data_IF_702693289731
#
_entry.id   IF_702693289731
#
_cell.length_a   1.000
_cell.length_b   1.000
_cell.length_c   1.000
_cell.angle_alpha   90.00
_cell.angle_beta   90.00
_cell.angle_gamma   90.00
#
_symmetry.space_group_name_H-M   'P 1'
#
loop_
_entity.id
_entity.type
_entity.pdbx_description
1 polymer ?
#
# COMPACT_ATOMS: atom_id res chain seq x y z
N UNK A 1 6.68 -11.88 2.69
CA UNK A 1 7.45 -10.89 2.61
C UNK A 1 8.99 -10.99 2.99
N UNK A 2 9.75 -10.59 1.35
CA UNK A 2 11.36 -10.87 2.07
C UNK A 2 11.42 -9.45 1.73
N UNK A 3 10.82 -8.16 1.76
CA UNK A 3 11.49 -6.87 1.76
C UNK A 3 9.70 -6.06 1.94
N UNK A 4 10.19 -5.51 3.32
CA UNK A 4 9.19 -4.11 3.48
C UNK A 4 10.18 -2.74 3.40
N UNK A 5 9.77 -1.91 2.69
CA UNK A 5 10.30 -0.40 2.53
C UNK A 5 9.24 0.27 3.23
N UNK A 6 9.31 1.21 4.33
CA UNK A 6 8.69 2.41 4.67
C UNK A 6 8.92 3.67 4.91
N UNK A 7 8.30 4.37 5.00
CA UNK A 7 8.41 5.86 5.66
C UNK A 7 7.25 6.51 6.43
N UNK A 8 7.45 7.26 7.26
CA UNK A 8 6.41 8.32 8.42
C UNK A 8 6.52 9.60 7.45
N UNK A 9 5.49 10.56 6.88
CA UNK A 9 5.54 11.40 6.49
C UNK A 9 4.65 12.45 7.47
N UNK A 10 4.99 13.47 8.04
CA UNK A 10 4.16 13.57 9.16
C UNK A 10 3.92 15.43 8.75
N UNK A 11 2.42 15.89 9.25
CA UNK A 11 2.50 17.27 8.63
C UNK A 11 2.12 17.44 7.16
N UNK A 12 1.68 16.99 7.17
CA UNK A 12 0.86 16.69 5.24
C UNK A 12 -0.47 17.52 5.21
N UNK A 13 -0.75 18.36 4.13
CA UNK A 13 -2.08 19.05 4.23
C UNK A 13 -3.00 18.20 3.78
N UNK A 14 -4.33 17.73 4.30
CA UNK A 14 -5.23 16.84 3.91
C UNK A 14 -6.49 17.38 2.88
N UNK A 15 -6.44 18.92 3.08
CA UNK A 15 -6.94 19.35 1.89
C UNK A 15 -6.20 19.77 0.59
N UNK A 16 -4.73 19.13 0.22
CA UNK A 16 -4.08 19.39 -0.33
C UNK A 16 -4.67 18.61 -1.93
N UNK A 17 -4.69 18.80 -3.05
CA UNK A 17 -5.35 18.65 -4.16
C UNK A 17 -4.01 18.15 -5.37
N UNK A 18 -4.10 16.96 -5.59
CA UNK A 18 -2.72 16.22 -7.18
C UNK A 18 -2.88 17.24 -7.81
N UNK A 19 -1.99 17.45 -8.55
CA UNK A 19 -2.04 18.53 -9.26
C UNK A 19 -2.85 18.07 -11.07
N UNK A 20 -2.66 18.90 -11.89
CA UNK A 20 -3.66 18.42 -12.95
C UNK A 20 -2.66 17.24 -14.00
N UNK A 21 -1.74 17.63 -14.05
CA UNK A 21 -1.21 16.74 -14.83
C UNK A 21 -1.12 15.11 -14.09
N UNK A 22 -1.26 14.94 -13.11
CA UNK A 22 -1.26 13.77 -12.36
C UNK A 22 -2.15 13.15 -12.45
N UNK A 23 -3.09 13.69 -12.30
CA UNK A 23 -4.91 13.34 -12.06
C UNK A 23 -4.90 13.35 -13.71
N UNK A 24 -5.00 13.76 -14.66
CA UNK A 24 -4.98 13.85 -15.93
C UNK A 24 -4.56 12.00 -16.52
N UNK A 25 -2.99 11.79 -15.85
CA UNK A 25 -2.35 10.72 -16.21
C UNK A 25 -3.04 9.74 -15.43
N UNK A 26 -3.34 10.06 -14.29
CA UNK A 26 -4.21 8.52 -13.65
C UNK A 26 -5.25 8.76 -14.54
N UNK A 27 -6.02 9.41 -14.82
CA UNK A 27 -7.41 8.93 -15.62
C UNK A 27 -7.41 7.91 -16.78
N UNK A 28 -6.28 9.13 -17.65
CA UNK A 28 -6.19 8.19 -19.08
C UNK A 28 -5.54 6.38 -18.77
N UNK A 29 -5.19 6.11 -17.54
CA UNK A 29 -4.73 5.04 -16.94
C UNK A 29 -5.99 4.51 -16.89
N UNK A 30 -6.87 4.54 -16.78
CA UNK A 30 -8.07 4.20 -15.87
C UNK A 30 -8.22 4.30 -14.69
N UNK A 31 -7.73 4.99 -14.13
CA UNK A 31 -7.52 5.14 -12.30
C UNK A 31 -8.38 6.73 -12.07
N UNK A 32 -9.32 6.55 -10.98
CA UNK A 32 -9.69 7.41 -10.66
C UNK A 32 -9.14 8.54 -9.60
N UNK A 33 -8.65 10.02 -9.30
CA UNK A 33 -8.45 10.48 -8.16
C UNK A 33 -9.58 10.39 -7.23
N UNK A 34 -8.59 10.05 -6.22
CA UNK A 34 -9.17 10.07 -4.66
C UNK A 34 -8.69 11.24 -3.76
N UNK A 35 -7.73 10.94 -3.42
CA UNK A 35 -6.84 11.55 -2.54
C UNK A 35 -5.49 12.06 -3.06
N UNK A 36 -4.74 13.56 -2.49
CA UNK A 36 -3.11 13.59 -3.38
C UNK A 36 -2.54 12.58 -2.83
N UNK A 37 -2.63 12.26 -1.59
CA UNK A 37 -1.75 11.21 -1.15
C UNK A 37 -2.01 9.75 -1.79
N UNK A 38 -3.02 9.00 -2.33
CA UNK A 38 -3.72 7.96 -2.96
C UNK A 38 -3.47 7.70 -4.31
N UNK A 39 -3.34 9.51 -4.70
CA UNK A 39 -3.19 9.53 -6.12
C UNK A 39 -1.58 9.77 -6.31
N UNK A 40 -0.74 10.41 -5.32
CA UNK A 40 0.64 9.86 -5.62
C UNK A 40 0.98 8.28 -5.60
N UNK A 41 0.64 7.34 -4.92
CA UNK A 41 0.74 5.97 -4.44
C UNK A 41 0.41 5.53 -5.91
N UNK A 42 -0.60 6.04 -6.44
CA UNK A 42 -1.10 5.02 -7.91
C UNK A 42 -0.17 5.49 -8.94
N UNK A 43 0.40 6.42 -8.69
CA UNK A 43 0.87 7.07 -9.79
C UNK A 43 2.39 6.46 -10.06
N UNK A 44 3.21 6.53 -8.82
CA UNK A 44 4.29 5.81 -8.35
C UNK A 44 4.08 4.53 -8.89
N UNK A 45 2.87 3.55 -8.79
CA UNK A 45 2.80 2.39 -9.23
C UNK A 45 2.38 2.36 -10.51
N UNK A 46 2.04 3.18 -11.75
CA UNK A 46 2.29 3.82 -12.95
C UNK A 46 3.70 3.61 -13.31
N UNK A 47 4.43 4.45 -12.88
CA UNK A 47 5.82 4.87 -13.07
C UNK A 47 6.38 4.34 -13.46
N UNK A 48 6.36 3.23 -12.30
CA UNK A 48 7.80 2.01 -11.87
C UNK A 48 7.46 1.08 -11.65
N UNK A 49 6.10 0.81 -11.70
CA UNK A 49 5.39 -0.46 -11.46
C UNK A 49 5.56 -1.25 -9.92
N UNK A 50 5.78 -0.24 -9.29
CA UNK A 50 5.80 -1.03 -8.03
C UNK A 50 4.14 -0.51 -6.88
N UNK A 51 3.23 -1.40 -6.58
CA UNK A 51 2.36 -0.90 -5.96
C UNK A 51 2.81 -0.79 -4.91
N UNK A 52 2.34 0.40 -3.48
CA UNK A 52 2.74 0.95 -2.88
C UNK A 52 0.97 1.10 -1.84
N UNK A 53 1.13 0.99 -0.53
CA UNK A 53 0.02 1.51 0.13
C UNK A 53 -0.04 2.48 1.21
N UNK A 54 -0.53 3.19 1.58
CA UNK A 54 -0.13 4.52 2.35
C UNK A 54 -1.33 4.43 3.70
N UNK A 55 -1.02 4.21 4.86
CA UNK A 55 -1.93 4.31 6.06
C UNK A 55 -1.88 5.38 6.64
N UNK A 56 -3.36 5.53 7.19
CA UNK A 56 -3.22 6.99 8.46
C UNK A 56 -2.48 6.26 9.50
N UNK A 57 -1.55 6.91 9.77
CA UNK A 57 -0.60 6.61 10.50
C UNK A 57 -1.27 6.47 12.50
N UNK A 58 -2.18 7.22 12.38
CA UNK A 58 -3.60 7.36 13.56
C UNK A 58 -4.17 6.37 14.21
N UNK A 59 -4.28 5.29 13.04
CA UNK A 59 -4.47 4.01 13.13
C UNK A 59 -3.84 3.12 13.70
N UNK A 60 -2.41 3.09 13.03
CA UNK A 60 -1.68 1.71 13.43
C UNK A 60 -1.40 1.72 14.92
N UNK A 61 -1.41 0.68 15.40
CA UNK A 61 -1.08 0.10 16.93
C UNK A 61 0.30 -0.52 17.00
N UNK A 62 1.34 0.17 17.29
CA UNK A 62 2.67 -0.54 17.28
C UNK A 62 3.02 -0.83 15.87
N UNK A 63 3.87 -1.84 16.06
CA UNK A 63 4.55 -2.20 14.98
C UNK A 63 3.99 -2.74 13.67
N UNK A 64 4.48 -2.62 12.73
CA UNK A 64 3.67 -3.60 11.51
C UNK A 64 4.06 -4.90 11.08
N UNK A 65 3.02 -5.96 11.26
CA UNK A 65 3.47 -7.11 10.96
C UNK A 65 3.01 -8.34 10.15
N UNK A 66 4.02 -9.05 9.10
CA UNK A 66 3.90 -9.54 7.79
C UNK A 66 2.89 -10.94 8.68
N UNK A 67 2.00 -11.52 8.48
CA UNK A 67 1.45 -12.96 8.99
C UNK A 67 0.26 -13.69 8.19
N UNK A 68 0.31 -14.76 8.30
CA UNK A 68 -0.75 -15.13 7.67
C UNK A 68 -2.87 -14.96 8.86
N UNK A 69 -3.42 -15.27 8.20
CA UNK A 69 -4.66 -14.49 8.81
C UNK A 69 -4.90 -16.06 10.21
N UNK A 70 -5.47 -15.78 11.26
CA UNK A 70 -5.89 -16.67 11.83
C UNK A 70 -7.71 -16.72 12.11
N UNK A 71 -7.49 -18.07 12.67
CA UNK A 71 -9.04 -18.38 12.51
C UNK A 71 -10.00 -17.08 13.11
N UNK A 72 -11.32 -16.92 12.21
CA UNK A 72 -12.54 -16.02 13.27
C UNK A 72 -11.73 -14.37 13.07
N UNK A 73 -10.83 -14.38 12.60
CA UNK A 73 -10.24 -12.64 11.72
C UNK A 73 -11.11 -12.51 10.44
N UNK A 74 -11.62 -11.29 10.80
CA UNK A 74 -12.56 -10.57 9.77
C UNK A 74 -11.57 -8.92 9.26
N UNK A 75 -11.95 -8.30 7.86
CA UNK A 75 -11.43 -7.16 7.54
C UNK A 75 -12.30 -6.91 7.06
N UNK A 76 -12.63 -5.61 7.12
CA UNK A 76 -13.12 -4.64 6.39
C UNK A 76 -12.15 -3.91 5.38
N UNK A 77 -12.59 -4.24 3.76
CA UNK A 77 -12.03 -3.89 2.48
C UNK A 77 -11.89 -2.57 2.45
N UNK A 78 -11.11 -1.72 1.77
CA UNK A 78 -11.43 -0.23 0.92
C UNK A 78 -12.70 -0.39 0.19
N UNK A 79 -12.95 -1.39 -0.13
CA UNK A 79 -13.92 -1.55 -1.31
C UNK A 79 -15.69 -1.63 -0.52
N UNK A 80 -15.53 -1.54 0.75
CA UNK A 80 -16.39 -2.22 1.31
C UNK A 80 -16.71 -3.59 1.65
N UNK A 81 -16.29 -4.28 1.04
CA UNK A 81 -16.95 -5.47 1.31
C UNK A 81 -15.89 -6.38 2.43
N UNK A 82 -16.90 -6.79 3.69
CA UNK A 82 -16.39 -7.74 4.90
C UNK A 82 -15.83 -9.56 4.01
N UNK A 83 -14.32 -9.79 4.75
CA UNK A 83 -14.50 -10.70 4.12
C UNK A 83 -13.54 -11.34 5.93
N UNK A 84 -14.51 -12.71 6.12
CA UNK A 84 -13.94 -12.97 6.74
C UNK A 84 -12.38 -14.41 6.12
N UNK A 85 -11.41 -13.92 7.06
CA UNK A 85 -10.02 -14.27 6.37
C UNK A 85 -9.53 -15.80 6.57
N UNK A 86 -9.58 -16.81 5.79
CA UNK A 86 -8.98 -17.65 5.22
C UNK A 86 -7.63 -18.08 5.90
N UNK A 87 -7.16 -18.92 6.68
CA UNK A 87 -5.52 -19.18 7.03
C UNK A 87 -4.65 -19.25 5.76
N UNK A 88 -4.88 -19.30 4.63
CA UNK A 88 -3.71 -18.86 3.75
C UNK A 88 -3.57 -17.94 2.92
N UNK A 89 -4.65 -16.42 3.68
CA UNK A 89 -4.86 -15.20 3.52
C UNK A 89 -3.40 -14.29 3.99
N UNK A 90 -2.64 -13.89 3.32
CA UNK A 90 -1.04 -13.06 4.19
C UNK A 90 -1.62 -11.73 4.27
N UNK A 91 -1.80 -11.63 5.67
CA UNK A 91 -2.17 -10.02 5.75
C UNK A 91 -0.76 -8.95 6.19
N UNK A 92 -1.13 -7.98 5.99
CA UNK A 92 -0.21 -6.80 6.80
C UNK A 92 -1.07 -6.75 8.59
N UNK A 93 -0.61 -6.75 9.29
CA UNK A 93 -1.44 -6.18 10.30
C UNK A 93 -0.52 -5.51 11.44
N UNK A 94 -1.27 -4.41 12.18
CA UNK A 94 -0.46 -4.08 13.40
C UNK A 94 -0.52 -5.08 14.62
N UNK A 95 -0.37 -4.69 16.17
CA UNK A 95 -0.09 -5.40 16.97
C UNK A 95 -1.35 -6.19 17.51
N UNK A 96 -2.33 -5.19 16.60
CA UNK A 96 -3.80 -5.45 17.26
C UNK A 96 -5.04 -6.13 16.02
N UNK A 97 -4.56 -5.73 15.17
CA UNK A 97 -5.50 -6.15 14.20
C UNK A 97 -5.11 -6.66 12.37
N UNK A 98 -5.85 -7.07 11.48
CA UNK A 98 -5.37 -7.01 10.23
C UNK A 98 -5.80 -5.54 9.62
N UNK A 99 -4.48 -4.95 9.04
CA UNK A 99 -4.66 -3.66 8.25
C UNK A 99 -4.88 -3.97 6.81
N UNK A 100 -4.32 -4.82 6.26
CA UNK A 100 -5.12 -5.08 4.85
C UNK A 100 -4.21 -6.57 4.43
N UNK A 101 -5.05 -6.57 3.18
CA UNK A 101 -4.38 -8.20 2.28
C UNK A 101 -3.10 -7.76 1.58
N UNK A 102 -2.46 -8.54 1.97
CA UNK A 102 -1.06 -8.21 1.24
C UNK A 102 -0.60 -8.41 0.04
N UNK A 103 -0.77 -7.25 -0.71
CA UNK A 103 -0.86 -7.11 -1.87
C UNK A 103 -1.90 -7.28 -2.65
N UNK A 104 -2.71 -6.97 -2.39
CA UNK A 104 -3.96 -7.25 -2.68
C UNK A 104 -5.06 -5.60 -2.44
N UNK A 105 -5.20 -5.88 -1.13
CA UNK A 105 -6.18 -4.71 -1.00
C UNK A 105 -5.82 -4.01 0.41
N UNK A 106 -5.74 -2.83 1.02
CA UNK A 106 -5.92 -2.14 1.69
C UNK A 106 -7.44 -2.90 3.17
N UNK A 107 -7.15 -2.70 4.08
CA UNK A 107 -8.20 -2.24 5.10
C UNK A 107 -8.98 -0.50 5.09
N UNK A 108 -10.31 -0.45 5.26
CA UNK A 108 -11.13 0.26 5.66
C UNK A 108 -10.30 1.44 6.75
N UNK A 109 -10.30 0.59 7.61
CA UNK A 109 -10.05 1.36 9.12
C UNK A 109 -8.84 1.99 8.84
N UNK A 110 -7.63 1.62 8.13
CA UNK A 110 -6.74 2.44 8.52
C UNK A 110 -6.14 2.99 6.91
N UNK A 111 -7.27 3.45 6.33
CA UNK A 111 -6.69 3.88 5.01
C UNK A 111 -6.54 5.52 5.33
N UNK A 112 -6.23 5.95 4.33
CA UNK A 112 -6.18 7.69 3.90
C UNK A 112 -7.81 8.48 4.33
N UNK A 113 -7.87 9.17 4.82
CA UNK A 113 -8.99 9.96 5.24
C UNK A 113 -8.55 11.27 5.40
N UNK A 114 -10.09 12.43 4.70
CA UNK A 114 -9.81 13.84 4.53
C UNK A 114 -9.43 14.44 5.62
N UNK A 115 -8.77 13.84 6.98
CA UNK A 115 -8.11 14.98 8.28
C UNK A 115 -6.92 14.08 7.97
N UNK A 116 -6.61 13.46 7.23
CA UNK A 116 -5.38 12.34 7.80
C UNK A 116 -3.94 13.55 7.26
N UNK A 117 -3.36 13.74 8.29
CA UNK A 117 -1.84 14.63 8.66
C UNK A 117 -0.62 13.68 8.63
N UNK A 118 -0.62 12.67 8.86
CA UNK A 118 0.23 11.79 9.24
C UNK A 118 0.21 10.56 8.36
N UNK A 119 1.00 9.99 7.46
CA UNK A 119 1.26 9.12 6.71
C UNK A 119 2.13 8.26 6.52
N UNK A 120 1.91 6.80 6.86
CA UNK A 120 2.55 5.87 7.02
C UNK A 120 2.80 5.31 5.31
N UNK A 121 3.91 5.30 4.77
CA UNK A 121 3.95 4.79 3.17
C UNK A 121 4.39 3.66 3.21
N UNK A 122 4.41 2.33 2.17
CA UNK A 122 4.39 0.96 2.17
C UNK A 122 5.06 0.93 1.08
N UNK A 123 6.03 0.16 0.74
CA UNK A 123 6.28 -0.65 -0.71
C UNK A 123 6.59 -1.90 -0.15
N UNK A 124 6.29 -2.78 -0.57
CA UNK A 124 6.84 -4.05 -0.05
C UNK A 124 7.22 -5.17 -1.06
N UNK A 125 7.84 -6.32 -0.65
CA UNK A 125 7.39 -7.22 -2.08
C UNK A 125 7.30 -8.50 -1.68
N UNK A 126 5.92 -8.88 -2.29
CA UNK A 126 4.81 -10.28 -2.27
C UNK A 126 5.60 -11.20 -2.97
N UNK A 127 5.77 -12.46 -2.39
CA UNK A 127 6.01 -13.60 -3.51
C UNK A 127 4.50 -14.03 -4.28
N UNK A 128 4.87 -13.85 -5.55
CA UNK A 128 3.95 -14.08 -6.78
C UNK A 128 2.81 -14.80 -6.02
N UNK A 129 3.37 -16.36 -5.41
CA UNK A 129 2.54 -17.39 -5.01
C UNK A 129 1.77 -17.49 -3.72
N UNK A 130 1.97 -16.37 -2.69
CA UNK A 130 0.74 -16.17 -1.79
C UNK A 130 -0.06 -15.10 -2.23
N UNK A 131 -0.20 -14.60 -3.52
CA UNK A 131 -1.53 -13.59 -4.35
C UNK A 131 -1.86 -14.43 -4.81
N UNK A 132 -1.31 -14.95 -6.11
CA UNK A 132 -2.16 -15.69 -6.94
C UNK A 132 -3.05 -16.64 -6.87
N UNK A 133 -4.43 -16.13 -7.26
CA UNK A 133 -5.67 -16.88 -7.48
C UNK A 133 -6.26 -16.43 -6.54
N UNK A 134 -5.81 -15.27 -5.47
CA UNK A 134 -6.57 -14.98 -4.26
C UNK A 134 -7.78 -13.96 -4.74
N UNK A 135 -7.15 -12.96 -5.76
CA UNK A 135 -8.39 -12.30 -6.21
C UNK A 135 -9.54 -13.27 -6.96
N UNK A 136 -9.32 -14.14 -7.60
CA UNK A 136 -10.64 -14.74 -8.30
C UNK A 136 -11.61 -15.38 -7.64
N UNK A 137 -10.75 -15.80 -6.01
CA UNK A 137 -11.07 -16.93 -5.09
C UNK A 137 -11.82 -15.56 -4.21
N UNK A 138 -12.28 -14.67 -3.84
CA UNK A 138 -12.15 -13.07 -2.94
C UNK A 138 -13.56 -13.06 -4.21
N UNK A 139 -13.55 -12.89 -5.70
CA UNK A 139 -14.87 -12.24 -6.39
C UNK A 139 -14.64 -10.98 -6.69
N UNK A 140 -12.77 -9.97 -6.64
CA UNK A 140 -12.95 -9.08 -6.90
C UNK A 140 -11.22 -8.87 -7.49
N UNK A 141 -10.84 -7.80 -7.85
CA UNK A 141 -9.64 -7.29 -8.92
C UNK A 141 -9.25 -6.13 -8.02
N UNK A 142 -7.85 -6.01 -8.27
CA UNK A 142 -6.76 -4.84 -8.19
C UNK A 142 -5.86 -4.54 -8.97
N UNK A 143 -5.64 -3.22 -8.98
CA UNK A 143 -4.53 -3.31 -9.65
C UNK A 143 -2.87 -3.45 -9.30
N UNK A 144 -2.79 -3.40 -7.77
CA UNK A 144 -1.98 -3.70 -7.09
C UNK A 144 -1.66 -5.35 -7.32
N UNK A 145 -2.91 -5.90 -6.59
CA UNK A 145 -2.64 -7.83 -6.83
C UNK A 145 -2.29 -8.39 -8.24
N UNK A 146 -3.03 -7.50 -9.51
CA UNK A 146 -2.42 -7.71 -11.09
C UNK A 146 -1.36 -7.99 -11.33
N UNK A 147 -0.22 -6.95 -10.45
CA UNK A 147 1.09 -6.52 -10.86
C UNK A 147 1.63 -7.37 -9.96
N UNK A 148 1.33 -7.80 -8.59
CA UNK A 148 1.98 -8.80 -7.45
C UNK A 148 1.74 -10.54 -7.72
N UNK A 149 0.78 -10.73 -8.54
CA UNK A 149 0.62 -12.19 -8.94
C UNK A 149 1.37 -12.60 -10.22
N UNK A 150 1.95 -11.72 -10.86
CA UNK A 150 3.04 -11.64 -12.14
C UNK A 150 4.07 -11.24 -11.56
N UNK A 151 5.05 -10.71 -10.46
CA UNK A 151 5.60 -10.51 -10.32
C UNK A 151 6.25 -9.10 -10.21
N UNK A 152 6.96 -8.21 -9.24
CA UNK A 152 7.59 -7.17 -9.28
C UNK A 152 8.46 -6.85 -8.49
N UNK A 153 9.45 -6.16 -9.25
CA UNK A 153 10.91 -6.29 -8.43
C UNK A 153 11.52 -5.85 -7.42
N UNK A 154 11.96 -7.05 -6.79
CA UNK A 154 11.92 -6.91 -5.34
C UNK A 154 12.63 -5.60 -5.33
N UNK A 155 13.52 -5.19 -5.68
CA UNK A 155 14.82 -4.17 -5.63
C UNK A 155 14.02 -2.49 -5.55
N UNK A 156 12.75 -2.52 -6.28
CA UNK A 156 12.30 -1.26 -6.30
C UNK A 156 11.88 -0.53 -5.77
N UNK A 157 11.44 -1.00 -3.90
CA UNK A 157 10.49 -0.75 -3.03
C UNK A 157 11.40 0.26 -2.26
N UNK A 158 12.84 0.50 -2.17
CA UNK A 158 13.43 2.08 -1.88
C UNK A 158 13.37 2.89 -2.75
N UNK A 159 13.15 2.58 -4.48
CA UNK A 159 13.00 4.01 -5.27
C UNK A 159 11.45 4.21 -4.90
N UNK A 160 10.83 3.55 -4.95
CA UNK A 160 9.07 3.97 -4.80
C UNK A 160 8.93 4.51 -3.29
N UNK A 161 9.41 4.55 -2.14
CA UNK A 161 9.75 5.10 -1.09
C UNK A 161 10.13 6.45 -1.46
N UNK A 162 11.00 7.37 -2.16
CA UNK A 162 11.59 8.04 -2.55
C UNK A 162 11.25 8.84 -3.04
N UNK A 163 10.70 7.84 -4.20
CA UNK A 163 9.53 8.82 -5.28
C UNK A 163 8.24 9.33 -4.89
N UNK A 164 7.30 8.82 -4.26
CA UNK A 164 6.50 9.16 -3.30
C UNK A 164 6.52 9.86 -2.28
N UNK A 165 8.04 9.97 -1.75
CA UNK A 165 7.89 10.70 -0.66
C UNK A 165 8.07 12.63 -1.25
N UNK A 166 8.77 12.36 -2.55
CA UNK A 166 9.12 13.88 -3.13
C UNK A 166 8.48 14.15 -3.79
N UNK A 167 6.77 13.27 -3.65
CA UNK A 167 6.07 13.75 -4.80
C UNK A 167 4.93 14.66 -3.50
N UNK A 168 4.98 13.86 -2.49
CA UNK A 168 3.99 13.70 -1.35
C UNK A 168 4.36 15.40 -0.71
N UNK A 169 5.92 15.29 -0.65
CA UNK A 169 6.10 16.66 0.09
C UNK A 169 5.80 17.75 -0.52
N UNK A 170 6.30 17.58 -2.18
CA UNK A 170 6.09 18.74 -3.47
C UNK A 170 4.45 18.91 -3.24
N UNK A 171 3.56 18.39 -2.90
CA UNK A 171 2.34 18.38 -3.29
C UNK A 171 1.21 19.11 -1.75
N UNK A 172 1.53 17.70 -0.90
CA UNK A 172 1.01 17.86 0.57
C UNK A 172 1.55 18.46 1.43
N UNK A 173 2.91 18.81 1.35
CA UNK A 173 3.98 19.69 2.16
C UNK A 173 4.33 18.50 3.20
N UNK A 174 4.45 18.98 4.64
CA UNK A 174 4.95 17.88 5.73
C UNK A 174 6.76 17.68 5.45
N UNK A 175 6.96 16.61 6.67
CA UNK A 175 8.42 16.51 6.84
C UNK A 175 8.35 14.98 7.18
N UNK A 176 8.96 14.31 6.04
CA UNK A 176 9.58 12.86 5.96
C UNK A 176 10.86 12.59 6.99
N UNK A 177 10.28 11.27 7.78
CA UNK A 177 10.69 10.55 8.47
C UNK A 177 12.51 10.17 8.31
N UNK A 178 12.64 9.05 8.85
CA UNK A 178 14.14 7.85 8.31
C UNK A 178 13.41 6.98 7.24
N UNK A 179 13.68 6.28 6.02
CA UNK A 179 13.09 5.56 5.90
C UNK A 179 13.81 4.17 6.44
N UNK A 180 12.76 3.04 6.44
CA UNK A 180 12.86 1.87 6.77
C UNK A 180 12.89 0.93 5.88
N UNK A 181 14.17 0.01 5.80
CA UNK A 181 14.48 -1.55 5.00
C UNK A 181 14.40 -2.64 5.33
N UNK A 182 13.38 -3.41 5.71
CA UNK A 182 13.90 -4.45 6.37
C UNK A 182 13.60 -5.09 5.18
N UNK A 183 14.46 -6.56 5.67
CA UNK A 183 14.59 -7.32 4.39
C UNK A 183 15.74 -8.81 4.63
N UNK A 184 15.02 -9.62 3.97
CA UNK A 184 15.38 -11.31 4.07
C UNK A 184 16.02 -11.70 3.08
N UNK A 185 16.73 -12.49 2.74
CA UNK A 185 17.04 -12.80 1.29
C UNK A 185 16.64 -12.79 0.17
N UNK A 186 16.91 -11.99 -1.15
CA UNK A 186 15.84 -11.28 -1.92
C UNK A 186 16.13 -13.01 -3.02
N UNK A 187 14.71 -12.67 -3.72
CA UNK A 187 15.22 -13.97 -4.65
C UNK A 187 16.26 -13.54 -5.73
N UNK A 188 16.73 -14.16 -6.34
CA UNK A 188 17.29 -14.27 -7.47
C UNK A 188 16.78 -13.83 -8.66
N UNK A 189 17.40 -12.33 -9.62
CA UNK A 189 16.94 -12.09 -10.71
C UNK A 189 16.98 -13.15 -11.46
N UNK A 190 16.02 -13.97 -12.32
CA UNK A 190 15.93 -14.53 -13.78
C UNK A 190 16.81 -13.77 -14.99
#
# INVERSE_FOLDING_TARGET
>A
CVRFAARVIRGVRPEAQAPMWLRARLSRSGLRSISAVVDVTNYVMLELGQPMHAYDARHLDGALVVRFARPGETLTLLNGDVLELEADLLLVCDERKPLGLAGIMGGEHSGIADDTTTVYLEAAYWNPAVVQGRMRRLGFTSDAGYRFERGVDPALGPAAIERATALILAICGGRAGPRTDARAVLPARN
#
